data_IF_650288989481
#
_entry.id   IF_650288989481
#
_cell.length_a   1.000
_cell.length_b   1.000
_cell.length_c   1.000
_cell.angle_alpha   90.00
_cell.angle_beta   90.00
_cell.angle_gamma   90.00
#
_symmetry.space_group_name_H-M   'P 1'
#
loop_
_entity.id
_entity.type
_entity.pdbx_description
1 polymer ?
#
# COMPACT_ATOMS: atom_id res chain seq x y z
N UNK A 1 15.35 1.09 18.39
CA UNK A 1 15.05 0.65 19.53
C UNK A 1 15.46 -0.88 18.93
N UNK A 2 16.77 -2.12 18.73
CA UNK A 2 16.35 -3.04 19.36
C UNK A 2 16.17 -2.76 20.69
N UNK A 3 16.41 -3.69 22.04
CA UNK A 3 15.86 -5.06 22.08
C UNK A 3 14.48 -4.95 23.12
N UNK A 4 13.08 -5.65 22.89
CA UNK A 4 12.25 -5.85 21.94
C UNK A 4 11.27 -4.60 21.96
N UNK A 5 11.77 -3.57 22.04
CA UNK A 5 10.45 -2.50 22.00
C UNK A 5 10.81 -1.96 20.84
N UNK A 6 10.68 -2.29 19.54
CA UNK A 6 11.74 -2.09 18.01
C UNK A 6 10.81 -0.57 17.85
N UNK A 7 12.03 0.19 17.12
CA UNK A 7 12.57 -0.26 15.57
C UNK A 7 13.88 0.09 15.25
N UNK A 8 14.20 -0.36 14.31
CA UNK A 8 15.75 -0.30 13.82
C UNK A 8 16.03 -0.66 12.68
N UNK A 9 15.15 -1.03 11.44
CA UNK A 9 13.79 -0.32 11.31
C UNK A 9 13.01 -1.35 11.49
N UNK A 10 12.28 -1.25 12.57
CA UNK A 10 11.09 -2.38 13.08
C UNK A 10 11.08 -3.85 12.99
N UNK A 11 12.41 -4.31 12.56
CA UNK A 11 13.23 -4.18 12.94
C UNK A 11 14.59 -3.99 12.19
N UNK A 12 14.97 -4.41 10.89
CA UNK A 12 14.42 -5.80 9.80
C UNK A 12 12.89 -5.21 9.59
N UNK A 13 12.32 -5.04 7.75
CA UNK A 13 11.03 -5.13 7.60
C UNK A 13 10.74 -6.56 7.98
N UNK A 14 10.21 -7.30 9.51
CA UNK A 14 9.80 -8.55 9.31
C UNK A 14 10.82 -9.76 8.98
N UNK A 15 12.35 -9.07 8.53
CA UNK A 15 13.60 -9.99 8.28
C UNK A 15 14.00 -10.33 6.42
N UNK A 16 12.97 -10.03 5.87
CA UNK A 16 13.08 -10.54 4.14
C UNK A 16 14.69 -10.59 3.79
N UNK A 17 15.63 -9.85 4.28
CA UNK A 17 16.49 -9.93 3.45
C UNK A 17 17.87 -10.11 4.41
N UNK A 18 17.68 -10.84 5.53
CA UNK A 18 18.80 -11.08 6.77
C UNK A 18 18.68 -13.11 5.35
N UNK A 19 17.47 -13.59 5.88
CA UNK A 19 16.82 -14.75 5.24
C UNK A 19 17.65 -14.74 3.98
N UNK A 20 17.77 -13.72 2.81
CA UNK A 20 18.76 -13.87 1.54
C UNK A 20 20.31 -13.85 1.88
N UNK A 21 21.04 -13.56 2.71
CA UNK A 21 22.03 -13.27 2.79
C UNK A 21 23.22 -14.11 3.72
N UNK A 22 22.39 -15.15 4.80
CA UNK A 22 22.68 -15.96 5.45
C UNK A 22 23.02 -15.43 7.33
N UNK A 23 22.52 -13.77 7.70
CA UNK A 23 22.39 -13.25 8.74
C UNK A 23 21.02 -13.89 9.77
N UNK A 24 20.93 -14.16 10.91
CA UNK A 24 20.06 -14.83 12.10
C UNK A 24 18.54 -13.90 12.32
N UNK A 25 17.55 -14.42 12.28
CA UNK A 25 16.12 -14.33 12.55
C UNK A 25 16.09 -13.72 14.17
N UNK A 26 14.97 -12.44 14.69
CA UNK A 26 14.20 -12.48 15.66
C UNK A 26 13.59 -13.82 15.54
N UNK A 27 14.34 -14.86 16.90
CA UNK A 27 13.82 -15.94 16.89
C UNK A 27 13.25 -16.79 17.20
N UNK A 28 11.72 -15.50 18.24
CA UNK A 28 10.85 -15.66 18.50
C UNK A 28 9.82 -14.48 17.94
N UNK A 29 8.96 -14.12 17.03
CA UNK A 29 8.56 -12.86 16.74
C UNK A 29 6.90 -12.70 17.66
N UNK A 30 6.33 -14.24 17.28
CA UNK A 30 5.11 -14.09 17.89
C UNK A 30 5.32 -14.06 19.73
N UNK A 31 5.90 -13.95 19.79
CA UNK A 31 6.08 -13.82 21.69
C UNK A 31 6.07 -12.34 21.86
N UNK A 32 6.71 -11.66 20.84
CA UNK A 32 6.24 -9.59 20.68
C UNK A 32 5.23 -9.30 20.47
N UNK A 33 4.34 -9.44 19.23
CA UNK A 33 3.34 -8.79 18.82
C UNK A 33 2.33 -10.36 18.67
N UNK A 34 0.90 -9.25 19.06
CA UNK A 34 -0.27 -10.28 18.96
C UNK A 34 -0.61 -9.95 17.10
N UNK A 35 -0.21 -10.73 16.30
CA UNK A 35 -0.87 -11.07 15.49
C UNK A 35 -2.49 -11.20 15.17
N UNK A 36 -3.37 -11.72 15.78
CA UNK A 36 -4.77 -11.62 16.11
C UNK A 36 -5.28 -10.07 15.94
N UNK A 37 -4.96 -9.42 16.66
CA UNK A 37 -4.94 -7.70 16.77
C UNK A 37 -4.37 -7.24 15.65
N UNK A 38 -3.62 -7.49 14.82
CA UNK A 38 -2.83 -6.40 14.11
C UNK A 38 -3.67 -5.63 12.74
N UNK A 39 -3.69 -4.19 12.59
CA UNK A 39 -4.56 -4.01 11.69
C UNK A 39 -3.42 -3.04 10.52
N UNK A 40 -3.92 -3.20 9.41
CA UNK A 40 -3.19 -2.26 8.24
C UNK A 40 -4.38 -1.45 7.97
N UNK A 41 -4.08 -0.19 6.89
CA UNK A 41 -4.96 0.75 6.87
C UNK A 41 -3.95 2.08 6.03
N UNK A 42 -5.21 3.01 6.01
CA UNK A 42 -4.36 4.02 5.38
C UNK A 42 -4.68 5.46 5.82
N UNK A 43 -3.60 6.56 5.44
CA UNK A 43 -3.83 7.76 6.10
C UNK A 43 -4.01 8.86 4.86
N UNK A 44 -5.12 9.16 4.68
CA UNK A 44 -5.95 9.92 4.01
C UNK A 44 -7.55 9.69 3.94
N UNK A 45 -8.13 9.77 5.35
CA UNK A 45 -9.67 9.61 5.24
C UNK A 45 -10.51 10.23 4.68
N UNK A 46 -11.26 9.50 3.42
CA UNK A 46 -12.62 9.94 2.77
C UNK A 46 -11.51 10.08 1.34
N UNK A 47 -10.55 10.35 1.51
CA UNK A 47 -9.63 10.72 0.45
C UNK A 47 -8.68 9.47 -0.61
N UNK A 48 -8.83 8.11 0.25
CA UNK A 48 -8.20 6.93 -0.63
C UNK A 48 -6.52 6.91 -0.76
N UNK A 49 -5.98 8.47 -0.28
CA UNK A 49 -4.52 8.14 -0.27
C UNK A 49 -3.69 7.05 0.03
N UNK A 50 -3.24 6.59 -1.32
CA UNK A 50 -1.92 5.00 -0.86
C UNK A 50 -0.40 5.39 0.29
N UNK A 51 -0.99 6.36 1.06
CA UNK A 51 0.15 6.18 2.40
C UNK A 51 -0.32 4.76 3.22
N UNK A 52 0.34 4.06 3.26
CA UNK A 52 -0.03 2.60 4.14
C UNK A 52 0.00 3.01 5.64
N UNK A 53 -1.06 2.60 6.85
CA UNK A 53 -0.32 2.25 7.86
C UNK A 53 -0.58 1.07 8.83
N UNK A 54 0.31 0.98 9.49
CA UNK A 54 0.24 -0.67 10.38
C UNK A 54 0.44 -0.64 11.43
N UNK A 55 -0.60 -1.43 12.27
CA UNK A 55 -0.48 -1.59 13.71
C UNK A 55 0.07 -2.55 14.20
N UNK A 56 1.13 -2.27 15.70
CA UNK A 56 1.36 -3.87 16.03
C UNK A 56 1.03 -3.50 17.65
N UNK A 57 0.30 -4.80 18.06
CA UNK A 57 -0.09 -4.55 19.19
C UNK A 57 0.93 -5.74 20.01
N UNK A 58 1.81 -5.18 21.18
CA UNK A 58 2.68 -5.50 21.80
C UNK A 58 1.89 -6.78 23.22
N UNK A 59 2.27 -7.89 23.28
CA UNK A 59 2.21 -9.07 23.96
C UNK A 59 2.36 -8.18 25.61
N UNK A 60 1.36 -8.26 26.33
CA UNK A 60 1.35 -7.56 27.68
C UNK A 60 2.38 -7.95 28.79
N UNK A 61 2.51 -9.76 28.25
CA UNK A 61 3.38 -10.55 29.47
C UNK A 61 5.03 -9.90 29.13
N UNK A 62 5.18 -9.60 28.31
CA UNK A 62 6.88 -9.53 28.10
C UNK A 62 7.05 -8.32 28.20
N UNK A 63 5.98 -7.20 28.47
CA UNK A 63 6.23 -5.77 29.05
C UNK A 63 5.66 -5.58 30.04
N UNK A 64 5.58 -6.26 30.62
CA UNK A 64 4.77 -6.19 32.42
C UNK A 64 5.08 -5.16 33.17
N UNK A 65 6.85 -4.90 32.91
CA UNK A 65 7.23 -3.82 34.44
C UNK A 65 7.22 -2.66 33.83
N UNK A 66 6.20 -2.48 32.58
CA UNK A 66 6.26 -1.02 31.76
C UNK A 66 4.98 -0.50 32.20
N UNK A 67 4.23 -1.40 33.06
CA UNK A 67 2.70 -0.62 33.26
C UNK A 67 1.73 -0.38 32.19
N UNK A 68 0.71 -1.27 31.31
CA UNK A 68 0.21 -1.61 30.95
C UNK A 68 0.51 -1.55 29.32
N UNK A 69 -0.52 -0.89 28.20
CA UNK A 69 -0.35 -1.45 26.99
C UNK A 69 0.21 -0.93 25.95
N UNK A 70 0.88 -1.35 25.04
CA UNK A 70 1.34 -0.49 24.14
C UNK A 70 1.25 -1.20 22.83
N UNK A 71 1.34 -0.46 21.75
CA UNK A 71 1.27 -0.74 20.31
C UNK A 71 2.38 0.35 19.60
N UNK A 72 2.98 -0.15 18.40
CA UNK A 72 3.87 0.37 17.27
C UNK A 72 2.50 0.63 15.76
N UNK A 73 2.68 1.96 15.66
CA UNK A 73 2.14 2.05 14.21
C UNK A 73 3.27 2.60 13.32
N UNK A 74 3.83 2.12 12.06
CA UNK A 74 4.13 2.55 11.13
C UNK A 74 3.62 3.39 9.96
N UNK A 75 4.18 3.97 9.61
CA UNK A 75 3.28 4.80 8.29
C UNK A 75 4.62 4.59 7.36
N UNK A 76 3.89 4.49 6.01
CA UNK A 76 4.83 4.16 5.05
C UNK A 76 4.20 5.17 3.97
N UNK A 77 4.63 6.45 3.16
CA UNK A 77 4.20 7.22 2.24
C UNK A 77 5.12 7.48 0.68
N UNK A 78 4.77 6.98 -0.59
CA UNK A 78 5.25 6.69 -1.72
C UNK A 78 6.21 8.55 -1.72
N UNK A 79 7.25 8.44 -2.22
CA UNK A 79 7.50 9.47 -3.27
C UNK A 79 7.06 9.97 -4.60
N UNK A 80 6.10 10.41 -4.35
CA UNK A 80 4.84 11.27 -5.86
C UNK A 80 5.85 11.58 -6.69
N UNK A 81 7.40 11.58 -7.24
CA UNK A 81 8.21 11.90 -8.12
C UNK A 81 7.84 11.20 -9.45
N UNK A 82 7.97 9.69 -9.35
CA UNK A 82 7.98 8.74 -10.44
C UNK A 82 9.31 8.61 -10.66
N UNK A 83 10.54 8.92 -10.34
CA UNK A 83 11.83 8.94 -10.77
C UNK A 83 12.81 7.29 -10.53
N UNK A 84 12.09 6.65 -9.43
CA UNK A 84 12.13 5.65 -8.93
C UNK A 84 12.80 4.30 -9.83
N UNK A 85 13.99 4.20 -10.77
CA UNK A 85 13.71 2.97 -12.08
C UNK A 85 14.02 1.30 -11.77
N UNK A 86 13.62 1.12 -10.15
CA UNK A 86 13.03 -0.01 -9.89
C UNK A 86 12.24 -0.23 -8.65
N UNK A 87 12.68 0.65 -7.56
CA UNK A 87 11.63 0.79 -6.48
C UNK A 87 11.69 2.23 -6.65
N UNK A 88 10.09 2.45 -5.85
CA UNK A 88 9.94 3.85 -5.48
C UNK A 88 10.51 4.01 -4.32
N UNK A 89 10.71 5.66 -4.10
CA UNK A 89 11.44 6.02 -2.69
C UNK A 89 10.28 5.94 -2.07
N UNK A 90 9.95 5.88 -0.65
CA UNK A 90 9.19 5.65 0.45
C UNK A 90 9.63 6.09 1.72
N UNK A 91 8.83 6.96 2.33
CA UNK A 91 8.94 7.77 3.58
C UNK A 91 8.41 6.84 4.70
N UNK A 92 9.09 6.40 5.74
CA UNK A 92 8.31 5.68 6.84
C UNK A 92 8.34 6.59 8.12
N UNK A 93 7.54 6.37 8.90
CA UNK A 93 7.58 7.22 9.99
C UNK A 93 6.53 5.90 11.11
N UNK A 94 7.71 5.70 12.09
CA UNK A 94 7.52 4.44 13.00
C UNK A 94 7.37 5.66 14.46
N UNK A 95 6.15 5.27 15.72
CA UNK A 95 6.00 6.02 16.56
C UNK A 95 5.36 4.62 17.85
N UNK A 96 5.45 4.82 19.01
CA UNK A 96 4.66 4.17 19.67
C UNK A 96 3.86 4.64 20.54
N UNK A 97 2.90 4.18 20.92
CA UNK A 97 1.28 4.32 21.67
C UNK A 97 1.29 4.05 22.71
N UNK A 98 1.09 4.37 23.82
CA UNK A 98 0.80 3.77 25.50
C UNK A 98 -0.54 4.01 25.53
N UNK A 99 -1.85 3.16 25.98
CA UNK A 99 -3.20 3.02 26.04
C UNK A 99 -3.71 2.39 27.47
N UNK A 100 -4.41 3.44 28.02
CA UNK A 100 -4.75 2.42 29.18
C UNK A 100 -6.11 1.97 29.15
N UNK A 101 -6.79 2.18 28.10
CA UNK A 101 -7.96 1.20 27.91
C UNK A 101 -8.16 -0.03 27.79
N UNK A 102 -9.44 -0.31 28.57
CA UNK A 102 -9.34 -2.16 28.08
C UNK A 102 -9.33 -2.08 26.46
N UNK A 103 -8.36 -3.97 26.45
CA UNK A 103 -8.01 -4.19 24.86
C UNK A 103 -7.71 -3.25 23.84
N UNK A 104 -6.63 -2.13 24.67
CA UNK A 104 -5.88 -1.24 24.15
C UNK A 104 -6.68 -0.23 23.47
N UNK A 105 -7.65 0.29 23.72
CA UNK A 105 -8.70 0.94 23.60
C UNK A 105 -7.68 2.21 23.94
N UNK A 106 -8.07 3.49 23.56
CA UNK A 106 -8.15 4.92 24.10
C UNK A 106 -9.01 5.06 25.37
N UNK A 107 -7.93 6.20 26.13
CA UNK A 107 -7.23 7.09 25.67
C UNK A 107 -5.56 6.26 25.61
N UNK A 108 -5.13 7.18 24.45
CA UNK A 108 -3.77 6.75 24.23
C UNK A 108 -2.64 7.87 24.19
N UNK A 109 -1.73 7.82 24.74
CA UNK A 109 -0.46 8.55 24.37
C UNK A 109 0.79 8.09 23.95
N UNK A 110 1.88 9.51 23.25
CA UNK A 110 2.93 8.68 22.91
C UNK A 110 3.72 8.49 23.77
N UNK A 111 4.93 7.66 23.23
CA UNK A 111 5.91 6.89 23.89
C UNK A 111 7.19 7.36 23.32
N UNK A 112 7.89 7.80 23.70
CA UNK A 112 9.15 8.34 23.13
C UNK A 112 8.75 9.41 22.68
N UNK A 113 9.44 9.19 21.54
CA UNK A 113 9.72 10.16 19.77
C UNK A 113 9.71 9.65 18.96
N UNK A 114 8.81 9.97 18.00
CA UNK A 114 8.61 9.34 16.51
C UNK A 114 9.97 9.53 15.91
N UNK A 115 10.34 8.23 15.08
CA UNK A 115 11.40 7.88 13.95
C UNK A 115 11.13 8.49 12.62
N UNK A 116 11.93 8.72 12.23
CA UNK A 116 11.59 9.13 10.63
C UNK A 116 12.55 8.68 9.07
N UNK A 117 12.30 8.04 8.59
CA UNK A 117 13.58 7.33 7.32
C UNK A 117 12.50 7.47 6.35
N UNK A 118 13.57 6.89 5.31
CA UNK A 118 13.11 6.90 3.79
C UNK A 118 13.72 5.52 3.45
N UNK A 119 13.59 5.15 1.65
CA UNK A 119 13.70 3.96 1.20
C UNK A 119 15.36 3.83 0.75
N UNK A 120 16.22 5.17 0.79
CA UNK A 120 17.40 5.58 0.98
C UNK A 120 17.76 5.03 2.47
N UNK A 121 17.86 3.45 2.64
CA UNK A 121 17.84 3.06 4.51
C UNK A 121 19.02 3.01 4.99
N UNK A 122 19.84 3.67 3.87
CA UNK A 122 21.31 4.10 4.75
C UNK A 122 21.50 5.56 5.38
N UNK A 123 20.30 6.59 5.40
CA UNK A 123 20.55 7.59 6.25
C UNK A 123 20.51 7.10 7.71
N UNK A 124 21.88 7.26 7.98
CA UNK A 124 22.92 7.70 9.54
C UNK A 124 22.59 6.15 9.81
N UNK A 125 23.09 4.99 8.94
CA UNK A 125 22.83 3.40 9.43
C UNK A 125 24.21 3.68 10.21
N UNK A 126 24.24 3.25 11.51
CA UNK A 126 25.54 2.64 12.32
C UNK A 126 26.37 1.47 11.32
N UNK A 127 25.48 0.65 11.02
CA UNK A 127 26.30 -0.70 10.76
C UNK A 127 27.14 -0.89 9.24
N UNK A 128 27.46 -0.06 8.38
CA UNK A 128 28.20 0.34 7.46
C UNK A 128 28.56 1.93 7.04
N UNK A 129 29.76 2.15 6.86
CA UNK A 129 30.43 3.09 6.15
C UNK A 129 30.00 3.56 4.66
N UNK A 130 29.95 2.26 4.32
CA UNK A 130 30.48 1.97 2.37
C UNK A 130 29.43 2.10 1.72
N UNK A 131 28.60 2.45 1.78
CA UNK A 131 27.05 2.87 1.35
C UNK A 131 26.97 4.58 0.69
N UNK A 132 26.40 4.92 -0.34
CA UNK A 132 25.64 6.50 -0.51
C UNK A 132 24.95 6.70 0.16
N UNK A 133 25.41 7.76 1.01
CA UNK A 133 24.36 8.25 1.80
C UNK A 133 23.43 9.64 1.17
N UNK A 134 22.44 10.07 1.61
CA UNK A 134 21.03 10.54 1.50
C UNK A 134 22.16 11.92 1.95
N UNK A 135 22.20 13.00 1.72
CA UNK A 135 22.61 14.52 1.84
C UNK A 135 22.10 14.73 3.27
N UNK A 136 21.02 14.68 3.57
CA UNK A 136 20.32 15.38 4.38
C UNK A 136 19.41 13.69 5.41
N UNK A 137 19.38 14.20 6.75
CA UNK A 137 18.72 12.65 7.66
C UNK A 137 17.45 12.66 7.17
N UNK A 138 16.57 11.76 7.33
CA UNK A 138 15.27 11.68 7.60
C UNK A 138 14.66 12.65 8.16
N UNK A 139 13.30 13.50 8.20
CA UNK A 139 13.17 14.20 9.59
C UNK A 139 11.64 14.19 9.57
N UNK A 140 10.84 14.55 10.36
CA UNK A 140 9.33 14.98 10.54
C UNK A 140 9.35 16.07 9.14
N UNK A 141 9.81 17.10 9.13
CA UNK A 141 9.78 17.95 7.85
C UNK A 141 9.45 17.33 6.40
N UNK A 142 10.64 16.36 5.84
CA UNK A 142 10.98 15.54 4.91
C UNK A 142 9.34 14.36 5.09
N UNK A 143 9.27 13.89 6.15
CA UNK A 143 8.01 12.83 5.99
C UNK A 143 6.98 13.79 5.49
N UNK A 144 6.63 15.01 6.56
CA UNK A 144 5.05 15.46 6.59
C UNK A 144 4.98 16.11 4.89
N UNK A 145 6.10 16.81 4.74
CA UNK A 145 6.13 17.53 3.43
C UNK A 145 5.96 16.38 2.18
N UNK A 146 6.72 15.19 1.97
CA UNK A 146 6.47 14.39 1.17
C UNK A 146 4.88 13.57 1.22
N UNK A 147 4.05 13.26 2.44
CA UNK A 147 3.15 12.78 2.86
C UNK A 147 1.53 14.11 2.00
N UNK A 148 1.94 15.55 2.00
CA UNK A 148 1.09 16.69 1.58
C UNK A 148 1.30 16.62 -0.38
N UNK A 149 2.49 15.66 -0.41
CA UNK A 149 3.12 15.83 -2.13
C UNK A 149 2.57 14.27 -2.93
N UNK A 150 2.11 13.50 -2.05
CA UNK A 150 0.99 12.55 -2.54
C UNK A 150 -0.35 12.53 -2.04
N UNK A 151 -0.84 13.54 -1.19
CA UNK A 151 -2.44 13.83 -1.17
C UNK A 151 -2.14 14.75 -2.79
N UNK A 152 -1.53 16.03 -2.68
CA UNK A 152 -1.37 16.34 -4.45
C UNK A 152 -1.35 15.91 -5.21
N UNK A 153 -0.88 15.07 -5.71
CA UNK A 153 -0.25 14.23 -6.99
C UNK A 153 -1.43 13.28 -7.26
N UNK A 154 -1.62 11.97 -6.08
CA UNK A 154 -3.49 11.66 -6.27
C UNK A 154 -4.70 12.68 -6.65
N UNK A 155 -5.25 13.98 -6.09
CA UNK A 155 -5.99 14.31 -6.20
C UNK A 155 -5.89 14.97 -7.75
N UNK A 156 -4.65 15.10 -8.45
CA UNK A 156 -4.48 15.21 -9.47
C UNK A 156 -4.39 14.46 -10.36
N UNK A 157 -4.10 13.03 -10.10
CA UNK A 157 -4.11 11.98 -10.61
C UNK A 157 -5.51 11.71 -11.47
N UNK A 158 -6.47 11.58 -9.99
CA UNK A 158 -7.64 10.91 -9.90
C UNK A 158 -8.78 11.66 -10.29
N UNK A 159 -8.51 12.92 -10.41
CA UNK A 159 -9.39 14.41 -11.18
C UNK A 159 -9.08 13.80 -12.78
N UNK A 160 -7.67 13.30 -13.32
CA UNK A 160 -7.23 13.08 -14.91
C UNK A 160 -8.02 11.92 -15.42
N UNK A 161 -7.92 11.27 -14.34
CA UNK A 161 -8.96 9.86 -14.70
C UNK A 161 -10.48 10.17 -14.47
N UNK A 162 -11.72 11.33 -14.69
CA UNK A 162 -12.69 11.99 -14.52
C UNK A 162 -13.31 11.14 -13.64
N UNK A 163 -13.06 10.61 -12.38
CA UNK A 163 -13.43 9.51 -12.03
C UNK A 163 -15.07 9.88 -11.32
N UNK A 164 -16.01 9.45 -11.34
CA UNK A 164 -17.54 9.72 -10.69
C UNK A 164 -17.52 10.00 -9.37
N UNK A 165 -17.93 10.98 -8.38
CA UNK A 165 -18.21 11.36 -6.92
C UNK A 165 -18.62 10.15 -6.83
N UNK A 166 -18.96 9.07 -6.12
CA UNK A 166 -19.57 8.18 -5.57
C UNK A 166 -20.15 8.86 -3.79
N UNK A 167 -21.59 8.88 -3.95
CA UNK A 167 -22.44 9.11 -3.18
C UNK A 167 -23.17 7.78 -2.79
N UNK A 168 -23.64 7.51 -1.57
CA UNK A 168 -24.60 6.32 -0.66
C UNK A 168 -25.28 6.72 -0.27
N UNK A 169 -26.71 6.51 0.23
CA UNK A 169 -27.35 6.73 1.23
C UNK A 169 -26.88 6.64 2.61
N UNK A 170 -27.51 7.30 3.36
CA UNK A 170 -27.46 7.52 4.66
C UNK A 170 -28.23 6.83 5.42
N UNK A 171 -28.09 6.09 5.99
CA UNK A 171 -29.35 5.48 6.62
C UNK A 171 -28.65 4.81 8.50
N UNK A 172 -29.87 4.52 9.54
CA UNK A 172 -29.82 4.98 10.82
C UNK A 172 -28.05 4.30 11.53
N UNK A 173 -27.51 3.44 10.64
CA UNK A 173 -26.63 2.72 11.42
C UNK A 173 -24.89 2.83 10.18
N UNK A 174 -25.44 3.77 9.07
CA UNK A 174 -24.06 3.91 8.33
C UNK A 174 -24.28 5.73 7.19
N UNK A 175 -23.47 6.53 7.05
CA UNK A 175 -23.83 7.15 5.94
C UNK A 175 -23.04 6.61 4.89
N UNK A 176 -22.34 5.33 4.56
CA UNK A 176 -22.20 4.67 3.42
C UNK A 176 -20.59 5.64 3.00
N UNK A 177 -19.97 6.50 3.74
CA UNK A 177 -18.72 6.91 3.98
C UNK A 177 -17.27 6.10 3.60
N UNK A 178 -17.34 5.02 4.24
CA UNK A 178 -16.47 3.91 4.58
C UNK A 178 -16.67 3.25 3.33
N UNK A 179 -17.46 2.59 2.80
CA UNK A 179 -17.64 1.71 0.77
C UNK A 179 -17.21 2.53 0.09
N UNK A 180 -17.48 4.15 0.05
CA UNK A 180 -17.13 5.08 -0.67
C UNK A 180 -15.02 4.87 -1.04
N UNK A 181 -14.89 4.87 0.24
CA UNK A 181 -13.19 5.32 0.84
C UNK A 181 -12.68 3.90 0.31
N UNK A 182 -13.31 2.85 0.57
CA UNK A 182 -12.95 1.14 -0.05
C UNK A 182 -12.77 1.04 -1.48
N UNK A 183 -14.52 1.32 -2.01
CA UNK A 183 -14.38 1.53 -3.38
C UNK A 183 -13.02 2.09 -4.33
N UNK A 184 -12.42 3.76 -3.95
CA UNK A 184 -11.35 4.47 -4.47
C UNK A 184 -10.71 4.06 -3.87
N UNK A 185 -9.99 3.02 -3.01
CA UNK A 185 -9.32 2.69 -2.73
C UNK A 185 -8.81 1.57 -3.35
N UNK A 186 -10.12 0.39 -3.27
CA UNK A 186 -9.52 -0.76 -4.05
C UNK A 186 -8.86 -0.14 -6.00
N UNK A 187 -9.19 0.91 -6.76
CA UNK A 187 -9.50 1.21 -7.89
C UNK A 187 -7.50 1.56 -7.62
N UNK A 188 -7.33 2.77 -6.44
CA UNK A 188 -5.88 3.03 -6.49
C UNK A 188 -4.96 1.88 -6.20
N UNK A 189 -5.21 1.25 -5.69
CA UNK A 189 -4.77 -0.09 -5.43
C UNK A 189 -4.19 -1.27 -6.26
N UNK A 190 -5.25 -0.80 -7.40
CA UNK A 190 -5.47 -1.47 -8.81
C UNK A 190 -4.42 -0.55 -9.28
N UNK A 191 -4.30 0.87 -9.60
CA UNK A 191 -3.11 1.92 -10.62
C UNK A 191 -2.08 1.24 -9.68
N UNK A 192 -1.45 1.44 -8.52
CA UNK A 192 -0.53 0.97 -8.00
C UNK A 192 0.05 -0.08 -8.22
N UNK A 193 -0.57 -1.18 -8.74
CA UNK A 193 -0.28 -2.57 -9.06
C UNK A 193 0.15 -2.82 -10.23
N UNK A 194 -0.18 -2.39 -11.42
CA UNK A 194 -0.05 -2.36 -12.90
C UNK A 194 1.22 -1.19 -13.57
N UNK A 195 2.05 -2.11 -14.88
CA UNK A 195 3.11 -1.84 -14.86
C UNK A 195 2.74 -0.84 -16.28
N UNK A 196 4.05 -0.24 -16.54
CA UNK A 196 3.95 1.00 -17.28
C UNK A 196 3.07 1.95 -17.64
N UNK A 197 1.87 1.74 -17.48
CA UNK A 197 1.05 3.20 -17.04
C UNK A 197 0.29 4.08 -15.88
N UNK A 198 0.00 3.27 -15.03
CA UNK A 198 -0.03 3.90 -13.47
C UNK A 198 0.98 3.31 -12.42
N UNK A 199 2.40 3.24 -13.22
CA UNK A 199 3.31 3.00 -11.55
C UNK A 199 3.12 3.92 -10.81
N UNK A 200 2.88 3.48 -9.30
CA UNK A 200 4.15 3.74 -8.48
C UNK A 200 4.07 2.36 -7.61
N UNK A 201 5.58 1.78 -7.60
CA UNK A 201 6.14 0.70 -7.42
C UNK A 201 6.39 0.49 -5.65
N UNK A 202 5.24 0.80 -4.58
CA UNK A 202 5.31 0.93 -3.37
C UNK A 202 6.40 -0.47 -2.63
N UNK A 203 7.15 -0.05 -2.19
CA UNK A 203 8.04 -1.10 -0.83
C UNK A 203 8.39 -2.35 -1.44
N UNK A 204 9.73 -1.69 -1.75
CA UNK A 204 10.53 -3.15 -1.99
C UNK A 204 9.84 -4.64 -1.54
N UNK A 205 9.98 -5.37 -2.75
CA UNK A 205 9.85 -6.96 -2.67
C UNK A 205 10.30 -7.46 -4.39
N UNK A 206 10.85 -8.31 -4.92
CA UNK A 206 10.66 -8.52 -5.94
C UNK A 206 9.57 -9.71 -6.09
N UNK A 207 8.29 -8.97 -7.23
CA UNK A 207 7.20 -8.87 -7.68
C UNK A 207 6.30 -8.47 -7.77
N UNK A 208 6.77 -7.30 -7.45
CA UNK A 208 5.84 -5.98 -8.18
C UNK A 208 5.90 -5.73 -9.66
N UNK A 209 5.17 -5.16 -10.47
CA UNK A 209 5.24 -5.39 -12.53
C UNK A 209 5.91 -7.09 -12.61
N UNK A 210 5.92 -7.93 -12.13
CA UNK A 210 5.65 -9.09 -12.78
C UNK A 210 3.93 -9.67 -13.60
N UNK A 211 4.45 -9.87 -14.55
CA UNK A 211 3.05 -10.10 -15.66
C UNK A 211 2.10 -11.22 -15.00
N UNK A 212 2.60 -12.11 -14.03
CA UNK A 212 2.03 -13.09 -13.39
C UNK A 212 0.73 -12.64 -12.66
N UNK A 213 0.39 -11.80 -12.06
CA UNK A 213 -0.94 -11.40 -11.25
C UNK A 213 -1.80 -10.62 -12.24
N UNK A 214 -1.30 -9.87 -12.54
CA UNK A 214 -2.27 -8.82 -13.68
C UNK A 214 -2.61 -9.55 -15.04
N UNK A 215 -2.16 -10.72 -15.52
CA UNK A 215 -2.40 -11.57 -16.18
C UNK A 215 -3.28 -12.78 -16.51
N UNK A 216 -4.34 -12.43 -14.59
CA UNK A 216 -5.33 -13.23 -14.66
C UNK A 216 -6.08 -12.72 -15.57
N UNK A 217 -7.33 -13.26 -15.72
CA UNK A 217 -8.77 -13.03 -16.22
C UNK A 217 -9.67 -12.19 -15.28
N UNK A 218 -9.89 -12.94 -14.21
CA UNK A 218 -10.73 -12.65 -13.02
C UNK A 218 -9.74 -11.11 -12.23
N UNK A 219 -8.78 -10.78 -12.06
CA UNK A 219 -8.31 -9.89 -11.85
C UNK A 219 -8.23 -8.87 -12.96
N UNK A 220 -8.42 -9.07 -14.90
CA UNK A 220 -8.81 -8.51 -15.74
C UNK A 220 -10.29 -7.91 -15.63
N UNK A 221 -10.90 -8.85 -15.51
CA UNK A 221 -12.69 -8.19 -15.39
C UNK A 221 -12.91 -7.45 -14.48
N UNK A 222 -12.13 -7.88 -13.05
CA UNK A 222 -12.65 -7.48 -12.05
C UNK A 222 -12.60 -5.90 -11.94
N UNK A 223 -11.00 -5.60 -12.01
CA UNK A 223 -10.30 -4.10 -12.88
C UNK A 223 -11.35 -3.62 -13.51
N UNK A 224 -11.33 -3.91 -14.59
CA UNK A 224 -11.88 -3.01 -15.55
C UNK A 224 -13.40 -2.96 -15.82
N UNK A 225 -14.18 -3.62 -15.44
CA UNK A 225 -15.84 -3.30 -14.55
C UNK A 225 -15.72 -2.58 -13.49
N UNK A 226 -14.79 -2.47 -12.25
CA UNK A 226 -14.86 -1.60 -11.41
C UNK A 226 -14.54 -0.30 -11.98
N UNK A 227 -13.46 0.12 -13.23
CA UNK A 227 -13.49 1.01 -13.87
C UNK A 227 -13.98 1.70 -14.63
N UNK A 228 -14.86 0.83 -15.25
CA UNK A 228 -16.21 1.55 -16.20
C UNK A 228 -17.21 1.89 -15.01
N UNK A 229 -17.69 1.21 -14.33
CA UNK A 229 -18.70 1.19 -13.46
C UNK A 229 -18.09 2.80 -12.59
N UNK A 230 -16.91 3.26 -12.74
CA UNK A 230 -16.73 4.67 -11.64
C UNK A 230 -16.86 5.63 -12.79
N UNK A 231 -16.94 5.25 -14.19
CA UNK A 231 -16.68 5.96 -15.40
C UNK A 231 -15.09 6.70 -15.26
N UNK A 232 -14.40 6.04 -14.26
CA UNK A 232 -12.59 5.80 -14.96
C UNK A 232 -12.44 5.44 -16.43
N UNK A 233 -12.21 6.20 -17.16
CA UNK A 233 -12.50 5.38 -19.04
C UNK A 233 -10.98 5.93 -18.96
N UNK A 234 -9.99 7.08 -18.86
CA UNK A 234 -8.70 6.50 -19.02
C UNK A 234 -8.10 5.20 -18.37
N UNK A 235 -8.77 4.77 -17.37
CA UNK A 235 -7.80 3.65 -16.28
C UNK A 235 -8.61 2.70 -17.28
N UNK A 236 -9.99 2.14 -17.43
CA UNK A 236 -10.44 1.72 -18.23
C UNK A 236 -9.40 0.86 -19.29
N UNK A 237 -9.53 2.26 -20.45
CA UNK A 237 -8.77 1.83 -21.66
C UNK A 237 -7.04 1.28 -21.73
N UNK A 238 -6.67 2.08 -20.25
CA UNK A 238 -5.30 1.66 -20.21
C UNK A 238 -4.96 0.06 -19.35
N UNK A 239 -5.89 -0.50 -18.89
CA UNK A 239 -6.51 -1.27 -18.53
C UNK A 239 -6.83 -2.59 -19.38
N UNK A 240 -7.64 -2.29 -20.74
CA UNK A 240 -7.90 -2.80 -21.90
C UNK A 240 -6.65 -2.82 -22.88
N UNK A 241 -5.65 -1.89 -22.92
CA UNK A 241 -5.22 -2.04 -23.82
C UNK A 241 -3.87 -2.25 -23.20
N UNK A 242 -3.15 -2.47 -21.84
CA UNK A 242 -2.23 -3.68 -20.96
C UNK A 242 -2.62 -5.00 -21.00
N UNK A 243 -3.69 -5.46 -21.50
CA UNK A 243 -4.65 -6.68 -21.67
C UNK A 243 -4.17 -7.28 -22.85
N UNK A 244 -4.28 -6.45 -23.99
CA UNK A 244 -4.52 -6.95 -25.34
C UNK A 244 -2.68 -6.72 -25.48
N UNK A 245 -2.18 -6.00 -25.34
CA UNK A 245 -0.96 -5.89 -25.24
C UNK A 245 0.40 -6.90 -24.64
N UNK A 246 -0.28 -8.08 -23.51
CA UNK A 246 0.54 -8.30 -22.79
C UNK A 246 -0.33 -9.81 -22.11
N UNK A 247 -1.36 -9.91 -22.53
CA UNK A 247 -1.63 -11.25 -22.09
C UNK A 247 -2.83 -11.83 -22.82
N UNK A 248 -3.19 -11.07 -24.39
CA UNK A 248 -3.87 -11.76 -25.28
C UNK A 248 -2.54 -12.06 -26.54
N UNK A 249 -3.14 -13.29 -27.27
CA UNK A 249 -2.06 -14.11 -27.99
C UNK A 249 -2.63 -13.19 -29.41
N UNK A 250 -1.93 -13.31 -30.77
CA UNK A 250 -2.44 -12.96 -32.03
C UNK A 250 -3.00 -13.98 -32.65
N UNK A 251 -3.52 -15.03 -31.87
CA UNK A 251 -4.69 -15.84 -31.96
C UNK A 251 -6.32 -15.89 -31.59
N UNK A 252 -6.02 -14.43 -30.45
CA UNK A 252 -7.09 -14.29 -29.03
C UNK A 252 -6.78 -14.98 -28.42
N UNK A 253 -6.41 -15.89 -27.95
CA UNK A 253 -6.57 -16.72 -26.83
C UNK A 253 -5.46 -16.60 -26.02
N UNK A 254 -5.50 -16.58 -24.11
CA UNK A 254 -5.09 -16.36 -23.20
C UNK A 254 -3.57 -16.61 -23.30
N UNK A 255 -2.77 -16.06 -23.46
CA UNK A 255 -1.14 -16.04 -23.02
C UNK A 255 -0.90 -16.76 -21.76
N UNK A 256 -1.38 -16.85 -20.57
CA UNK A 256 -1.40 -16.94 -19.36
C UNK A 256 -1.67 -17.88 -18.24
N UNK A 257 -3.06 -17.98 -18.71
CA UNK A 257 -3.64 -19.48 -18.57
C UNK A 257 -4.60 -19.81 -19.33
N UNK A 258 -4.97 -21.61 -19.11
CA UNK A 258 -6.13 -22.18 -19.94
C UNK A 258 -7.09 -21.08 -19.73
N UNK A 259 -8.33 -21.36 -21.10
CA UNK A 259 -9.20 -20.76 -21.12
C UNK A 259 -10.48 -21.06 -20.24
N UNK A 260 -10.75 -19.82 -19.61
CA UNK A 260 -12.10 -19.61 -18.92
C UNK A 260 -13.50 -19.02 -19.78
N UNK A 261 -13.61 -19.66 -19.91
CA UNK A 261 -14.89 -19.42 -21.13
C UNK A 261 -15.85 -18.25 -20.43
N UNK A 262 -16.34 -18.45 -19.48
CA UNK A 262 -17.33 -17.79 -18.53
C UNK A 262 -16.22 -15.95 -18.50
N UNK A 263 -14.94 -16.19 -17.88
CA UNK A 263 -14.58 -14.41 -17.92
C UNK A 263 -14.36 -14.45 -19.24
N UNK A 264 -13.79 -14.79 -20.48
CA UNK A 264 -14.06 -14.44 -21.81
C UNK A 264 -14.95 -13.68 -22.42
N UNK A 265 -16.27 -14.29 -22.06
CA UNK A 265 -17.48 -14.07 -22.20
C UNK A 265 -17.88 -12.59 -21.60
N UNK A 266 -17.01 -12.03 -20.46
CA UNK A 266 -17.46 -10.87 -19.69
C UNK A 266 -16.01 -9.96 -20.36
N UNK A 267 -15.22 -10.28 -20.78
CA UNK A 267 -14.26 -9.43 -21.55
C UNK A 267 -15.10 -8.63 -22.60
N UNK A 268 -15.51 -9.63 -23.52
CA UNK A 268 -16.32 -9.29 -24.38
C UNK A 268 -17.63 -8.34 -24.25
N UNK A 269 -17.96 -8.61 -22.88
CA UNK A 269 -19.09 -7.67 -22.32
C UNK A 269 -18.54 -6.32 -22.05
N UNK A 270 -17.09 -6.26 -21.92
CA UNK A 270 -16.20 -5.54 -20.93
C UNK A 270 -15.61 -4.49 -22.50
N UNK A 271 -15.62 -4.86 -23.62
CA UNK A 271 -14.78 -4.23 -24.45
C UNK A 271 -16.29 -3.24 -25.23
N UNK A 272 -17.69 -4.13 -25.03
CA UNK A 272 -18.75 -3.76 -25.90
C UNK A 272 -18.88 -2.34 -24.60
N UNK A 273 -19.29 -2.50 -23.20
CA UNK A 273 -19.14 -1.46 -22.32
C UNK A 273 -18.25 -0.54 -22.61
N UNK A 274 -16.90 -0.54 -22.71
CA UNK A 274 -16.30 0.41 -22.72
C UNK A 274 -16.63 1.36 -24.34
N UNK A 275 -16.70 0.65 -25.32
CA UNK A 275 -17.20 1.75 -26.40
C UNK A 275 -18.54 2.14 -26.48
N UNK A 276 -19.68 1.62 -25.53
CA UNK A 276 -20.48 2.04 -25.44
C UNK A 276 -20.95 3.35 -24.60
N UNK A 277 -19.70 3.36 -23.97
CA UNK A 277 -19.65 4.41 -22.92
C UNK A 277 -18.40 5.72 -23.38
N UNK A 278 -17.47 5.14 -24.43
CA UNK A 278 -16.84 6.52 -24.90
C UNK A 278 -17.27 6.80 -26.17
N UNK A 279 -17.36 6.01 -27.03
CA UNK A 279 -18.02 6.25 -28.74
C UNK A 279 -16.76 5.52 -29.32
#
# INVERSE_FOLDING_TARGET
>A
CTDNGFPRPQGYVMNLTAIANGEPPIADFLHYVNFSAMAEGLLGGGDGYPNLVFYFPLLRQNFSGFGGSRYWTMVASPVADMQGGRQQSVWFRFQQLRCAGARLAPPCVLHGVPQYYDTYWYSYSPITRRWIRPELQANASGFYGNVLAVKRYWDAELAAEAMMHLSLPAAAQTNGSWLVQQARFALVRSMISRDNTWEPRYGVLPGYGIAFQSGFQDTFTATATAALEYGAFPYARGVIDNWLRFYARSDGMVTYRAEELAQSGRMLTIFALYVSYTG
#
